data_IF_354040414646
#
_entry.id   IF_354040414646
#
_cell.length_a   1.000
_cell.length_b   1.000
_cell.length_c   1.000
_cell.angle_alpha   90.00
_cell.angle_beta   90.00
_cell.angle_gamma   90.00
#
_symmetry.space_group_name_H-M   'P 1'
#
loop_
_entity.id
_entity.type
_entity.pdbx_description
1 polymer ?
#
# COMPACT_ATOMS: atom_id res chain seq x y z
N UNK A 1 -6.87 1.85 7.85
CA UNK A 1 -6.01 1.27 7.45
C UNK A 1 -4.69 1.11 8.25
N UNK A 2 -3.91 0.10 8.60
CA UNK A 2 -3.20 -0.96 9.05
C UNK A 2 -1.57 -0.29 8.92
N UNK A 3 -0.83 -0.11 9.67
CA UNK A 3 0.39 0.18 9.39
C UNK A 3 1.33 -1.01 10.27
N UNK A 4 2.19 -1.48 9.29
CA UNK A 4 3.09 -2.76 9.92
C UNK A 4 4.35 -2.11 9.45
N UNK A 5 5.34 -2.77 10.54
CA UNK A 5 6.66 -2.53 10.94
C UNK A 5 7.05 -4.33 10.07
N UNK A 6 6.38 -4.99 10.07
CA UNK A 6 6.57 -6.49 9.91
C UNK A 6 5.60 -7.43 9.16
N UNK A 7 5.68 -8.19 8.54
CA UNK A 7 4.70 -8.67 7.55
C UNK A 7 4.35 -9.97 7.52
N UNK A 8 5.16 -11.13 8.51
CA UNK A 8 4.70 -11.86 9.10
C UNK A 8 4.72 -13.47 7.82
N UNK A 9 4.19 -14.62 8.01
CA UNK A 9 4.60 -15.36 7.53
C UNK A 9 3.74 -16.12 5.85
N UNK A 10 2.93 -15.13 6.00
CA UNK A 10 2.44 -15.31 4.20
C UNK A 10 3.23 -14.56 3.46
N UNK A 11 3.17 -15.07 2.18
CA UNK A 11 4.16 -14.14 1.37
C UNK A 11 3.41 -13.01 0.70
N UNK A 12 4.08 -11.76 0.19
CA UNK A 12 3.57 -10.94 -0.80
C UNK A 12 4.63 -10.90 -1.17
N UNK A 13 3.91 -10.62 -3.02
CA UNK A 13 4.53 -10.65 -4.19
C UNK A 13 4.76 -8.68 -4.23
N UNK A 14 5.44 -8.96 -5.25
CA UNK A 14 6.17 -7.22 -5.75
C UNK A 14 5.12 -6.68 -6.61
N UNK A 15 4.75 -5.03 -6.83
CA UNK A 15 4.23 -5.00 -8.00
C UNK A 15 5.01 -3.48 -8.01
N UNK A 16 5.25 -2.56 -8.86
CA UNK A 16 5.63 -1.42 -9.03
C UNK A 16 5.95 -0.81 -9.95
N UNK A 17 6.27 0.68 -10.53
CA UNK A 17 6.48 1.40 -11.40
C UNK A 17 7.46 0.67 -12.54
N UNK A 18 8.55 -0.81 -12.32
CA UNK A 18 8.86 -0.72 -12.89
C UNK A 18 9.14 -2.35 -13.26
N UNK A 19 8.29 -3.11 -12.54
CA UNK A 19 7.76 -4.00 -12.62
C UNK A 19 5.93 -4.68 -12.61
N UNK A 20 5.30 -3.81 -13.12
CA UNK A 20 4.10 -3.81 -13.41
C UNK A 20 3.54 -5.00 -13.34
N UNK A 21 3.58 -6.44 -13.89
CA UNK A 21 3.46 -7.52 -13.45
C UNK A 21 3.51 -8.31 -12.23
N UNK A 22 2.78 -8.24 -10.85
CA UNK A 22 3.56 -9.54 -10.30
C UNK A 22 3.87 -11.03 -10.07
N UNK A 23 4.81 -11.27 -10.21
CA UNK A 23 5.12 -12.54 -9.94
C UNK A 23 4.56 -13.38 -8.90
N UNK A 24 4.11 -14.62 -9.24
CA UNK A 24 3.82 -15.68 -7.98
C UNK A 24 2.60 -15.39 -7.53
N UNK A 25 1.76 -14.87 -9.04
CA UNK A 25 0.13 -13.76 -7.99
C UNK A 25 -0.72 -14.67 -7.46
N UNK A 26 -0.67 -15.98 -8.12
CA UNK A 26 -1.75 -16.76 -7.67
C UNK A 26 -2.00 -17.50 -6.25
N UNK A 27 -0.56 -17.63 -5.66
CA UNK A 27 -0.37 -18.17 -4.90
C UNK A 27 -0.30 -17.14 -3.21
N UNK A 28 0.00 -16.01 -3.90
CA UNK A 28 0.11 -14.43 -2.62
C UNK A 28 -1.11 -13.91 -2.19
N UNK A 29 -0.85 -13.81 -0.80
CA UNK A 29 -1.76 -13.40 0.49
C UNK A 29 -1.97 -11.85 0.00
N UNK A 30 -0.97 -11.26 -0.67
CA UNK A 30 -1.21 -9.43 -0.98
C UNK A 30 -0.22 -9.48 -2.39
N UNK A 31 -0.28 -7.93 -2.53
CA UNK A 31 0.73 -7.40 -2.86
C UNK A 31 1.27 -5.91 -2.33
N UNK A 32 2.91 -6.52 -2.23
CA UNK A 32 3.53 -5.20 -1.92
C UNK A 32 3.83 -4.35 -3.06
N UNK A 33 3.24 -3.12 -2.79
CA UNK A 33 2.71 -1.67 -3.66
C UNK A 33 3.62 -0.84 -3.57
N UNK A 34 5.22 -1.29 -4.49
CA UNK A 34 6.35 -0.41 -4.60
C UNK A 34 6.55 1.21 -5.45
N UNK A 35 7.06 2.13 -5.18
CA UNK A 35 7.04 3.10 -5.58
C UNK A 35 8.26 3.84 -6.28
N UNK A 36 9.36 3.22 -6.90
CA UNK A 36 10.67 3.37 -7.12
C UNK A 36 10.96 4.78 -7.30
N UNK A 37 10.34 5.09 -8.84
CA UNK A 37 10.36 6.29 -9.59
C UNK A 37 9.12 7.24 -9.37
N UNK A 38 7.70 6.57 -9.52
CA UNK A 38 6.13 7.05 -9.74
C UNK A 38 5.89 6.37 -8.83
N UNK A 39 4.84 6.92 -7.92
CA UNK A 39 3.72 6.16 -7.89
C UNK A 39 2.17 6.85 -8.69
N UNK A 40 2.40 7.03 -9.79
CA UNK A 40 0.84 7.34 -10.72
C UNK A 40 0.46 6.10 -11.04
N UNK A 41 0.94 4.85 -10.35
CA UNK A 41 0.21 3.66 -11.25
C UNK A 41 -0.37 3.13 -10.10
N UNK A 42 -0.28 3.19 -8.96
CA UNK A 42 -1.24 3.01 -7.78
C UNK A 42 -3.07 3.70 -8.02
N UNK A 43 -3.65 3.70 -8.38
CA UNK A 43 -4.89 3.82 -8.60
C UNK A 43 -6.12 2.82 -7.95
N UNK A 44 -7.00 3.41 -7.82
CA UNK A 44 -8.30 2.78 -6.91
C UNK A 44 -8.69 1.54 -7.48
N UNK A 45 -8.52 1.30 -9.54
CA UNK A 45 -9.15 0.35 -10.18
C UNK A 45 -8.18 -0.27 -9.37
N UNK A 46 -6.80 -0.15 -9.44
CA UNK A 46 -5.19 -1.59 -9.45
C UNK A 46 -5.52 -2.01 -8.13
N UNK A 47 -5.48 -1.19 -6.98
CA UNK A 47 -6.14 -1.46 -5.59
C UNK A 47 -7.30 -2.69 -5.82
N UNK A 48 -8.36 -2.18 -5.80
CA UNK A 48 -9.47 -2.92 -5.80
C UNK A 48 -9.03 -4.79 -6.99
N UNK A 49 -8.37 -4.15 -7.90
CA UNK A 49 -7.95 -5.58 -8.79
C UNK A 49 -7.98 -6.53 -7.41
N UNK A 50 -6.96 -6.42 -6.79
CA UNK A 50 -6.18 -7.05 -5.94
C UNK A 50 -7.14 -7.47 -4.42
N UNK A 51 -7.44 -6.55 -4.21
CA UNK A 51 -8.79 -6.75 -2.92
C UNK A 51 -10.23 -7.55 -3.37
N UNK A 52 -10.22 -7.34 -4.42
CA UNK A 52 -12.04 -8.09 -4.81
C UNK A 52 -11.47 -9.60 -5.03
N UNK A 53 -10.39 -9.78 -4.92
CA UNK A 53 -9.73 -11.03 -5.40
C UNK A 53 -9.28 -11.95 -3.79
N UNK A 54 -9.64 -11.19 -2.59
CA UNK A 54 -9.24 -11.72 -1.55
C UNK A 54 -7.65 -11.18 -0.97
N UNK A 55 -7.17 -10.60 -1.56
CA UNK A 55 -5.84 -10.04 -1.36
C UNK A 55 -5.81 -8.74 -1.05
N UNK A 56 -4.62 -8.44 0.40
CA UNK A 56 -4.10 -7.24 1.02
C UNK A 56 -2.96 -6.25 0.00
N UNK A 57 -3.16 -5.40 0.31
CA UNK A 57 -1.80 -4.74 -0.52
C UNK A 57 -1.59 -3.62 0.82
N UNK A 58 0.05 -3.60 0.34
CA UNK A 58 0.71 -2.81 1.36
C UNK A 58 1.04 -1.86 0.44
N UNK A 59 0.92 -0.83 1.05
CA UNK A 59 2.07 0.30 -0.07
C UNK A 59 3.24 0.43 0.67
N UNK A 60 3.97 0.54 -0.31
CA UNK A 60 5.74 1.38 0.47
C UNK A 60 5.22 2.56 0.36
N UNK A 61 5.95 3.35 1.41
CA UNK A 61 5.41 4.87 1.64
C UNK A 61 6.79 5.63 0.68
N UNK A 62 6.14 6.30 -0.06
CA UNK A 62 7.66 7.15 -1.16
C UNK A 62 8.82 7.76 -0.26
N UNK A 63 8.94 7.89 0.84
CA UNK A 63 9.95 8.47 1.28
C UNK A 63 11.19 7.45 2.38
N UNK A 64 10.58 6.06 1.93
CA UNK A 64 11.68 4.82 1.72
C UNK A 64 12.58 4.91 0.65
N UNK A 65 12.31 5.85 -0.20
CA UNK A 65 12.65 5.54 -1.84
C UNK A 65 13.45 7.69 -1.83
N UNK A 66 13.03 8.30 -0.48
CA UNK A 66 13.62 10.04 -0.42
C UNK A 66 12.99 10.97 -1.21
N UNK A 67 11.21 10.35 -1.19
CA UNK A 67 10.39 10.92 -1.81
C UNK A 67 9.41 11.92 -0.66
N UNK A 68 8.56 13.05 -1.52
CA UNK A 68 7.83 12.93 -0.21
C UNK A 68 6.56 12.27 -0.41
N UNK A 69 5.81 11.69 1.11
CA UNK A 69 4.82 11.06 1.18
C UNK A 69 3.57 11.74 1.62
N UNK A 70 3.12 13.14 1.97
CA UNK A 70 2.40 13.37 2.40
C UNK A 70 0.99 13.21 1.46
N UNK A 71 1.36 13.86 0.11
CA UNK A 71 0.54 13.80 -0.77
C UNK A 71 0.13 12.35 -1.36
N UNK A 72 1.12 11.21 -1.21
CA UNK A 72 0.61 9.63 -1.43
C UNK A 72 -0.04 9.35 -0.66
N UNK A 73 0.02 9.77 1.21
CA UNK A 73 -1.00 9.59 2.22
C UNK A 73 -2.20 10.11 1.82
N UNK A 74 -2.46 11.29 0.99
CA UNK A 74 -3.31 12.06 0.94
C UNK A 74 -4.27 11.29 0.23
N UNK A 75 -3.44 11.30 -0.93
CA UNK A 75 -4.44 10.16 -2.24
C UNK A 75 -4.56 8.68 -1.72
N UNK A 76 -4.40 7.79 -0.96
CA UNK A 76 -4.53 6.92 -0.44
C UNK A 76 -5.37 6.42 0.72
N UNK A 77 -5.69 7.64 1.50
CA UNK A 77 -6.67 7.72 2.17
C UNK A 77 -7.94 7.29 1.79
N UNK A 78 -8.31 7.89 0.46
CA UNK A 78 -9.26 7.84 -0.53
C UNK A 78 -9.84 6.50 -0.76
N UNK A 79 -8.83 5.62 -1.07
CA UNK A 79 -9.35 4.34 -1.52
C UNK A 79 -10.33 3.93 -0.10
N UNK A 80 -11.06 2.49 -0.61
CA UNK A 80 -11.60 1.80 -0.08
C UNK A 80 -11.02 0.94 0.37
N UNK A 81 -11.00 0.91 2.28
CA UNK A 81 -10.06 0.19 3.05
C UNK A 81 -10.47 -1.30 3.10
N UNK A 82 -11.82 -1.19 3.43
CA UNK A 82 -12.29 -2.47 3.55
C UNK A 82 -11.63 -3.50 4.66
N UNK A 83 -10.66 -2.78 5.63
CA UNK A 83 -9.32 -3.52 5.91
C UNK A 83 -8.42 -4.42 5.47
N UNK A 84 -8.38 -4.63 4.67
CA UNK A 84 -7.27 -4.73 3.22
C UNK A 84 -5.98 -4.11 2.76
N UNK A 85 -5.84 -2.99 3.79
CA UNK A 85 -4.81 -1.96 3.11
C UNK A 85 -4.31 -1.84 4.45
N UNK A 86 -2.76 -1.91 3.76
CA UNK A 86 -1.42 -1.37 5.14
C UNK A 86 -0.52 -0.78 4.03
N UNK A 87 0.05 -0.21 5.13
CA UNK A 87 1.32 0.91 4.83
C UNK A 87 2.64 0.63 5.60
N UNK A 88 3.63 0.00 4.77
CA UNK A 88 4.35 0.21 4.82
C UNK A 88 5.66 1.62 4.91
N UNK A 89 5.88 2.26 6.71
CA UNK A 89 6.70 3.82 5.94
C UNK A 89 7.62 3.66 7.44
N UNK A 90 8.32 4.68 7.52
CA UNK A 90 9.61 5.30 8.13
C UNK A 90 8.86 5.49 9.42
N UNK A 91 7.73 6.08 9.24
CA UNK A 91 6.58 7.12 10.30
C UNK A 91 6.02 6.59 10.67
N UNK A 92 5.86 5.63 11.30
CA UNK A 92 4.10 4.75 11.60
C UNK A 92 3.61 5.54 12.67
N UNK A 93 4.24 6.00 13.41
CA UNK A 93 3.70 7.15 14.40
C UNK A 93 2.72 8.35 14.12
N UNK A 94 3.54 8.80 12.86
CA UNK A 94 2.69 10.05 12.03
C UNK A 94 1.66 9.18 11.15
N UNK A 95 2.16 8.04 10.46
CA UNK A 95 1.16 7.80 9.66
C UNK A 95 -0.10 7.15 10.18
N UNK A 96 -0.33 6.51 11.64
CA UNK A 96 -1.07 5.96 12.61
C UNK A 96 -2.57 7.11 12.59
N UNK A 97 -1.53 8.17 13.15
CA UNK A 97 -2.00 9.88 13.96
C UNK A 97 -2.56 9.92 11.92
N UNK A 98 -1.86 10.15 11.03
CA UNK A 98 -2.80 11.01 9.72
C UNK A 98 -3.91 9.88 9.74
N UNK A 99 -3.58 8.42 9.29
CA UNK A 99 -4.76 7.48 8.55
C UNK A 99 -6.51 7.90 9.93
N UNK A 100 -5.79 7.66 10.85
CA UNK A 100 -7.02 7.93 11.95
C UNK A 100 -7.89 9.53 11.85
N UNK A 101 -7.23 10.49 11.80
CA UNK A 101 -7.77 11.53 11.35
C UNK A 101 -8.48 11.47 10.33
N UNK A 102 -8.54 11.03 9.28
CA UNK A 102 -9.11 10.84 8.46
C UNK A 102 -10.01 9.96 7.94
N UNK A 103 -9.97 8.59 9.34
CA UNK A 103 -11.29 7.76 9.06
C UNK A 103 -12.48 7.68 9.52
N UNK A 104 -12.95 8.79 10.13
CA UNK A 104 -14.04 9.34 11.05
C UNK A 104 -15.02 10.17 9.90
N UNK A 105 -15.07 10.00 8.53
CA UNK A 105 -15.65 11.16 7.97
C UNK A 105 -16.34 10.74 7.37
#
# INVERSE_FOLDING_TARGET
MKVYRDSGITYFTGQSDIQPSPVLYDGAAGIWADCFCSDAWITNEIVRSHTSTGRKVCFVSPELHGRDYLQFWDRIRTFDDGGSLMLCTDYPNEAAEFFRRYQHD
#
